data_IF_104595527606
#
_entry.id   IF_104595527606
#
_cell.length_a   1.000
_cell.length_b   1.000
_cell.length_c   1.000
_cell.angle_alpha   90.00
_cell.angle_beta   90.00
_cell.angle_gamma   90.00
#
_symmetry.space_group_name_H-M   'P 1'
#
loop_
_entity.id
_entity.type
_entity.pdbx_description
1 polymer ?
#
# COMPACT_ATOMS: atom_id res chain seq x y z
N UNK A 1 -31.46 -17.33 -25.97
CA UNK A 1 -30.28 -15.93 -26.40
C UNK A 1 -29.31 -16.31 -25.15
N UNK A 2 -28.10 -16.67 -25.41
CA UNK A 2 -26.89 -16.69 -24.47
C UNK A 2 -26.54 -15.52 -24.07
N UNK A 3 -26.07 -15.53 -22.54
CA UNK A 3 -25.89 -14.15 -21.98
C UNK A 3 -24.50 -13.46 -23.18
N UNK A 4 -24.22 -12.01 -22.72
CA UNK A 4 -23.26 -11.76 -22.96
C UNK A 4 -21.84 -12.33 -22.10
N UNK A 5 -20.69 -12.99 -22.90
CA UNK A 5 -19.87 -13.61 -21.48
C UNK A 5 -19.14 -12.30 -21.54
N UNK A 6 -18.71 -11.44 -20.80
CA UNK A 6 -17.99 -9.94 -19.91
C UNK A 6 -16.59 -11.33 -20.22
N UNK A 7 -15.92 -10.90 -21.60
CA UNK A 7 -14.38 -11.41 -21.35
C UNK A 7 -13.99 -9.99 -20.80
N UNK A 8 -14.01 -10.02 -19.39
CA UNK A 8 -13.10 -9.60 -18.50
C UNK A 8 -11.65 -10.32 -19.05
N UNK A 9 -10.92 -9.80 -19.70
CA UNK A 9 -9.01 -9.88 -19.85
C UNK A 9 -8.54 -9.17 -18.68
N UNK A 10 -7.95 -10.29 -18.04
CA UNK A 10 -7.62 -9.81 -16.76
C UNK A 10 -6.68 -8.78 -17.46
N UNK A 11 -5.93 -7.33 -17.79
CA UNK A 11 -5.00 -6.74 -17.80
C UNK A 11 -4.33 -6.56 -16.19
N UNK A 12 -3.48 -6.50 -15.84
CA UNK A 12 -2.68 -6.81 -14.83
C UNK A 12 -2.46 -4.98 -14.48
N UNK A 13 -3.29 -4.63 -13.46
CA UNK A 13 -3.27 -3.10 -12.90
C UNK A 13 -3.17 -1.73 -14.11
N UNK A 14 -4.39 -2.04 -15.01
CA UNK A 14 -4.56 -0.50 -15.65
C UNK A 14 -4.81 0.66 -14.71
N UNK A 15 -3.89 1.57 -15.31
CA UNK A 15 -3.85 2.98 -14.06
C UNK A 15 -3.63 2.76 -12.74
N UNK A 16 -3.76 1.76 -12.45
CA UNK A 16 -2.95 1.95 -10.72
C UNK A 16 -1.42 2.32 -10.19
N UNK A 17 -1.05 3.47 -10.02
CA UNK A 17 0.56 3.95 -9.63
C UNK A 17 0.44 3.92 -8.18
N UNK A 18 2.15 3.41 -7.80
CA UNK A 18 1.98 3.95 -6.76
C UNK A 18 3.89 4.90 -6.83
N UNK A 19 3.85 5.65 -5.94
CA UNK A 19 4.71 6.74 -5.78
C UNK A 19 5.52 7.08 -4.26
N UNK A 20 6.58 6.84 -4.30
CA UNK A 20 7.00 7.51 -3.19
C UNK A 20 7.81 8.72 -3.31
N UNK A 21 8.01 9.37 -2.30
CA UNK A 21 7.63 11.10 -1.78
C UNK A 21 8.65 11.21 -0.75
N UNK A 22 9.91 12.38 -1.02
CA UNK A 22 10.43 12.16 0.56
C UNK A 22 10.67 14.04 0.19
N UNK A 23 10.78 14.14 2.44
CA UNK A 23 10.93 15.53 2.85
C UNK A 23 9.42 16.60 2.25
N UNK A 24 9.63 17.79 2.61
CA UNK A 24 8.34 18.23 2.39
C UNK A 24 7.54 19.25 0.86
N UNK A 25 8.55 18.78 0.16
CA UNK A 25 8.65 18.97 -1.03
C UNK A 25 8.36 17.85 -1.93
N UNK A 26 8.05 16.41 -1.95
CA UNK A 26 8.48 15.30 -2.14
C UNK A 26 8.45 15.15 -4.20
N UNK A 27 9.92 14.92 -4.20
CA UNK A 27 10.21 14.26 -5.51
C UNK A 27 9.57 13.03 -5.40
N UNK A 28 8.51 12.70 -6.33
CA UNK A 28 7.57 11.72 -6.42
C UNK A 28 8.56 10.60 -7.65
N UNK A 29 9.02 9.48 -7.15
CA UNK A 29 9.38 8.71 -8.19
C UNK A 29 8.22 7.52 -8.26
N UNK A 30 8.00 7.37 -9.76
CA UNK A 30 6.90 6.46 -9.57
C UNK A 30 7.83 4.77 -9.19
N UNK A 31 6.91 4.20 -8.97
CA UNK A 31 6.71 2.38 -8.92
C UNK A 31 6.39 1.59 -10.43
N UNK A 32 7.70 0.92 -10.93
CA UNK A 32 7.25 0.36 -12.20
C UNK A 32 6.95 -1.33 -11.87
N UNK A 33 6.32 -2.07 -13.26
CA UNK A 33 6.13 -3.18 -12.84
C UNK A 33 5.35 -4.12 -12.04
N UNK A 34 4.17 -3.03 -11.61
CA UNK A 34 3.07 -3.42 -10.31
C UNK A 34 2.52 -4.45 -11.14
N UNK A 35 2.01 -5.36 -10.33
CA UNK A 35 1.28 -6.40 -11.17
C UNK A 35 -0.09 -6.68 -10.31
N UNK A 36 -0.28 -6.54 -8.73
CA UNK A 36 -1.76 -6.51 -8.03
C UNK A 36 -1.66 -5.33 -7.05
N UNK A 37 -2.20 -4.04 -7.27
CA UNK A 37 -2.72 -3.08 -6.37
C UNK A 37 -3.96 -2.78 -5.68
N UNK A 38 -4.04 -2.99 -4.46
CA UNK A 38 -5.36 -3.12 -3.49
C UNK A 38 -5.07 -2.18 -3.09
N UNK A 39 -5.81 -1.53 -2.31
CA UNK A 39 -6.24 -0.53 -1.57
C UNK A 39 -5.77 -1.10 0.24
N UNK A 40 -5.02 -0.58 0.95
CA UNK A 40 -4.79 -0.82 1.70
C UNK A 40 -6.26 -0.57 3.00
N UNK A 41 -6.54 -2.27 3.85
CA UNK A 41 -7.72 -1.95 4.86
C UNK A 41 -7.03 -1.57 5.87
N UNK A 42 -7.92 -0.48 5.85
CA UNK A 42 -7.45 0.27 7.44
C UNK A 42 -9.03 0.35 8.30
N UNK A 43 -9.93 -0.66 8.71
CA UNK A 43 -10.63 -0.49 9.48
C UNK A 43 -10.74 -0.46 10.85
N UNK A 44 -11.23 0.79 11.23
CA UNK A 44 -10.71 1.03 12.82
C UNK A 44 -11.40 -0.44 13.49
N UNK A 45 -10.88 -0.69 14.42
CA UNK A 45 -10.99 -1.85 15.75
C UNK A 45 -12.27 -1.06 16.48
N UNK A 46 -13.44 -1.87 16.50
CA UNK A 46 -14.74 -1.71 17.52
C UNK A 46 -14.22 -1.64 18.79
N UNK A 47 -14.51 -0.87 19.62
CA UNK A 47 -14.33 -0.47 21.34
C UNK A 47 -15.31 -0.97 22.25
N UNK A 48 -15.19 -2.27 22.70
CA UNK A 48 -16.96 -2.38 23.68
C UNK A 48 -16.92 -1.22 24.49
N UNK A 49 -18.28 -0.18 24.51
CA UNK A 49 -18.17 0.60 25.57
C UNK A 49 -19.26 0.46 26.20
N UNK A 50 -19.97 -1.49 26.00
CA UNK A 50 -21.70 -1.63 26.53
C UNK A 50 -21.74 -0.98 28.16
N UNK A 51 -22.36 -1.13 28.89
CA UNK A 51 -23.09 -0.51 29.86
C UNK A 51 -24.08 -0.88 30.19
N UNK A 52 -24.84 -1.05 31.83
CA UNK A 52 -25.89 -1.13 32.39
C UNK A 52 -26.94 -1.25 31.98
N UNK A 53 -26.83 0.55 31.59
CA UNK A 53 -28.16 1.28 31.15
C UNK A 53 -27.75 0.71 29.21
N UNK A 54 -27.47 0.75 28.27
CA UNK A 54 -27.61 -0.18 27.06
C UNK A 54 -28.99 0.06 26.61
N UNK A 55 -29.28 0.99 25.74
CA UNK A 55 -31.04 0.13 25.25
C UNK A 55 -31.52 -0.83 24.87
N UNK A 56 -32.37 -1.71 24.86
CA UNK A 56 -32.28 -3.29 24.37
C UNK A 56 -31.31 -4.04 24.15
N UNK A 57 -30.82 -4.36 25.42
CA UNK A 57 -29.72 -5.17 25.70
C UNK A 57 -28.84 -5.35 24.47
N UNK A 58 -28.51 -4.44 23.89
CA UNK A 58 -27.39 -4.66 22.45
C UNK A 58 -26.43 -4.16 23.14
N UNK A 59 -25.16 -4.81 22.02
CA UNK A 59 -24.21 -4.26 22.13
C UNK A 59 -23.77 -2.75 22.23
N UNK A 60 -23.37 -1.89 22.29
CA UNK A 60 -22.94 -0.54 21.92
C UNK A 60 -21.40 -0.49 21.68
N UNK A 61 -20.86 -0.23 20.64
CA UNK A 61 -19.56 -0.22 19.89
C UNK A 61 -19.06 1.52 19.44
N UNK A 62 -17.55 1.59 20.36
CA UNK A 62 -17.59 3.37 19.62
C UNK A 62 -15.82 2.85 18.60
N UNK A 63 -16.02 3.64 17.43
CA UNK A 63 -14.81 3.23 16.96
C UNK A 63 -13.53 3.88 17.21
N UNK A 64 -12.52 2.59 17.28
CA UNK A 64 -11.73 3.12 18.12
C UNK A 64 -10.22 3.86 16.98
N UNK A 65 -8.97 3.58 17.47
CA UNK A 65 -7.83 4.02 16.31
C UNK A 65 -7.51 3.35 15.01
N UNK A 66 -7.25 4.34 14.21
CA UNK A 66 -6.98 3.40 12.85
C UNK A 66 -5.49 2.73 13.00
N UNK A 67 -5.58 1.46 12.35
CA UNK A 67 -4.56 0.72 13.14
C UNK A 67 -3.70 1.23 11.70
N UNK A 68 -2.18 0.95 12.38
CA UNK A 68 -1.05 0.99 11.46
C UNK A 68 -1.38 -0.36 10.60
N UNK A 69 -1.42 -0.65 9.16
CA UNK A 69 -1.55 -1.59 8.54
C UNK A 69 -0.14 -2.04 7.87
N UNK A 70 -0.13 -2.97 7.41
CA UNK A 70 1.21 -3.88 6.81
C UNK A 70 0.47 -3.66 5.18
N UNK A 71 1.12 -3.14 4.30
CA UNK A 71 0.40 -3.03 2.51
C UNK A 71 1.44 -3.57 1.76
N UNK A 72 1.17 -4.57 1.21
CA UNK A 72 2.38 -4.79 0.36
C UNK A 72 1.82 -5.47 -1.07
N UNK A 73 2.85 -5.44 -2.07
CA UNK A 73 2.75 -5.22 -3.27
C UNK A 73 3.70 -6.38 -3.89
N UNK A 74 3.25 -6.75 -4.83
CA UNK A 74 4.06 -7.48 -5.23
C UNK A 74 3.96 -6.93 -7.46
N UNK A 75 5.52 -6.86 -7.56
CA UNK A 75 5.64 -6.26 -8.58
C UNK A 75 6.76 -6.94 -9.15
N UNK A 76 7.67 -6.53 -10.42
CA UNK A 76 8.43 -7.04 -10.98
C UNK A 76 10.14 -6.26 -10.98
N UNK A 77 11.49 -7.32 -10.70
CA UNK A 77 12.04 -7.13 -10.08
C UNK A 77 12.89 -6.36 -11.64
N UNK A 78 13.16 -4.80 -11.45
CA UNK A 78 13.72 -4.12 -12.76
C UNK A 78 15.60 -4.09 -12.17
N UNK A 79 16.64 -4.45 -12.14
CA UNK A 79 17.90 -4.25 -12.00
C UNK A 79 18.22 -2.75 -12.18
N UNK A 80 18.25 -1.93 -11.29
CA UNK A 80 19.03 -0.57 -11.65
C UNK A 80 18.26 -0.05 -12.05
N UNK A 81 16.61 -0.09 -12.16
CA UNK A 81 16.08 1.28 -12.26
C UNK A 81 15.69 2.16 -10.87
N UNK A 82 15.37 3.32 -11.40
CA UNK A 82 15.57 4.57 -10.42
C UNK A 82 14.34 3.92 -9.47
N UNK A 83 13.50 3.17 -9.28
CA UNK A 83 12.67 2.80 -8.24
C UNK A 83 13.75 1.73 -7.46
N UNK A 84 14.17 0.59 -8.11
CA UNK A 84 14.77 -0.42 -7.36
C UNK A 84 15.91 0.29 -6.48
N UNK A 85 16.70 1.31 -6.53
CA UNK A 85 17.50 2.07 -6.16
C UNK A 85 16.78 2.74 -5.19
N UNK A 86 15.88 3.20 -5.08
CA UNK A 86 14.90 4.21 -4.33
C UNK A 86 14.45 2.85 -3.16
N UNK A 87 14.12 1.90 -3.49
CA UNK A 87 13.33 0.93 -2.41
C UNK A 87 14.69 0.59 -1.60
N UNK A 88 16.07 0.50 -2.34
CA UNK A 88 16.89 -0.30 -1.73
C UNK A 88 17.18 0.72 -0.54
N UNK A 89 17.72 1.99 -1.02
CA UNK A 89 17.85 2.94 -0.09
C UNK A 89 16.86 2.97 1.19
N UNK A 90 15.56 3.24 0.92
CA UNK A 90 14.47 3.28 2.01
C UNK A 90 14.31 2.08 2.65
N UNK A 91 14.82 0.34 2.19
CA UNK A 91 15.17 -0.49 2.99
C UNK A 91 15.97 -0.66 3.86
N UNK A 92 17.58 0.42 3.78
CA UNK A 92 18.78 0.82 4.95
C UNK A 92 18.38 0.96 5.81
N UNK A 93 18.74 0.58 6.88
CA UNK A 93 18.69 0.88 8.30
C UNK A 93 19.47 1.87 8.87
N UNK A 94 19.24 3.35 9.11
CA UNK A 94 19.71 4.14 9.62
C UNK A 94 21.05 3.99 10.39
N UNK A 95 22.14 4.18 10.13
CA UNK A 95 23.39 3.29 10.92
C UNK A 95 23.58 3.98 12.39
N UNK A 96 23.09 5.15 12.42
CA UNK A 96 23.37 5.30 13.89
C UNK A 96 22.18 5.59 14.87
N UNK A 97 21.02 5.37 14.23
CA UNK A 97 19.38 5.06 15.30
C UNK A 97 18.56 3.80 15.12
N UNK A 98 18.94 2.88 13.77
CA UNK A 98 18.79 1.94 13.61
C UNK A 98 17.22 1.89 13.29
N UNK A 99 17.00 2.91 12.91
CA UNK A 99 15.32 3.12 12.83
C UNK A 99 15.44 3.12 10.86
N UNK A 100 13.85 3.41 10.16
CA UNK A 100 13.81 3.15 8.72
C UNK A 100 13.11 4.47 8.99
N UNK A 101 13.71 4.80 7.46
CA UNK A 101 13.14 6.18 6.91
C UNK A 101 11.56 6.56 7.03
N UNK A 102 10.82 7.19 7.09
CA UNK A 102 9.75 7.67 6.76
C UNK A 102 9.40 8.17 6.00
N UNK A 103 8.58 7.98 5.03
CA UNK A 103 8.26 8.83 3.42
C UNK A 103 6.91 8.20 3.19
N UNK A 104 7.11 9.47 2.09
CA UNK A 104 5.62 9.44 1.60
C UNK A 104 5.32 8.12 0.34
N UNK A 105 3.99 7.74 1.02
CA UNK A 105 3.61 6.51 -0.40
C UNK A 105 2.18 7.03 -1.24
N UNK A 106 1.98 7.34 -2.29
CA UNK A 106 1.00 7.71 -2.72
C UNK A 106 0.50 6.64 -3.60
N UNK A 107 -0.70 6.11 -3.31
CA UNK A 107 -1.14 4.39 -4.13
C UNK A 107 -2.03 5.41 -4.81
N UNK A 108 -2.15 5.39 -5.37
CA UNK A 108 -3.43 5.28 -6.65
C UNK A 108 -4.02 3.70 -8.00
N UNK A 109 -5.46 3.63 -6.93
CA UNK A 109 -5.78 2.16 -7.39
C UNK A 109 -6.95 3.04 -8.84
N UNK A 110 -7.53 2.16 -10.05
CA UNK A 110 -8.34 2.13 -10.63
C UNK A 110 -7.66 3.54 -11.86
N UNK A 111 -8.69 3.62 -12.96
CA UNK A 111 -8.23 4.08 -14.49
C UNK A 111 -9.60 5.08 -14.09
N UNK A 112 -9.22 5.96 -15.22
CA UNK A 112 -10.01 7.47 -15.58
C UNK A 112 -10.76 8.17 -14.39
N UNK A 113 -12.08 8.25 -14.39
CA UNK A 113 -12.97 8.91 -13.63
C UNK A 113 -13.19 8.12 -11.97
N UNK A 114 -12.96 7.28 -11.98
CA UNK A 114 -13.05 6.49 -10.80
C UNK A 114 -11.78 6.16 -10.07
N UNK A 115 -10.93 6.99 -10.17
CA UNK A 115 -9.17 7.26 -9.78
C UNK A 115 -9.70 7.33 -8.51
N UNK A 116 -8.79 6.64 -7.66
CA UNK A 116 -8.94 7.06 -6.04
C UNK A 116 -7.12 7.13 -5.36
N UNK A 117 -6.94 8.05 -5.13
CA UNK A 117 -5.34 8.49 -4.74
C UNK A 117 -5.45 8.87 -3.28
N UNK A 118 -4.58 8.10 -2.26
CA UNK A 118 -4.34 8.50 -1.02
C UNK A 118 -2.87 8.38 -0.70
N UNK A 119 -1.97 9.83 -0.10
CA UNK A 119 -1.42 9.61 0.56
C UNK A 119 -1.07 9.31 1.84
N UNK A 120 -0.08 8.16 1.95
CA UNK A 120 -0.19 7.52 3.54
C UNK A 120 2.04 7.81 3.84
N UNK A 121 2.28 7.93 5.36
CA UNK A 121 2.98 8.20 5.92
C UNK A 121 3.40 6.92 6.21
N UNK A 122 4.34 6.29 5.50
CA UNK A 122 4.83 4.45 5.49
C UNK A 122 6.42 4.78 5.98
N UNK A 123 7.10 3.59 6.23
CA UNK A 123 8.14 2.90 6.12
C UNK A 123 7.72 1.51 5.53
N UNK A 124 9.42 1.34 4.71
CA UNK A 124 9.19 0.07 3.96
C UNK A 124 9.84 -1.03 4.75
N UNK A 125 9.24 -2.09 5.46
CA UNK A 125 9.18 -2.79 6.28
C UNK A 125 9.66 -3.94 5.51
N UNK A 126 9.91 -4.52 4.49
CA UNK A 126 10.64 -5.96 3.77
C UNK A 126 10.74 -5.43 2.58
N UNK A 127 11.53 -5.82 1.61
CA UNK A 127 11.92 -5.46 0.56
C UNK A 127 13.08 -6.65 -0.14
N UNK A 128 12.79 -7.74 -0.31
CA UNK A 128 13.09 -8.92 -0.70
C UNK A 128 12.31 -9.51 -2.51
N UNK A 129 13.49 -9.75 -3.27
CA UNK A 129 13.26 -10.52 -4.50
C UNK A 129 12.68 -12.00 -4.71
N UNK A 130 12.22 -12.43 -5.06
CA UNK A 130 11.47 -13.89 -5.33
C UNK A 130 12.02 -14.23 -6.09
N UNK A 131 12.86 -15.40 -6.03
CA UNK A 131 13.39 -16.62 -7.11
C UNK A 131 12.48 -16.27 -8.69
N UNK A 132 13.58 -17.07 -9.69
CA UNK A 132 13.29 -16.21 -10.92
C UNK A 132 11.88 -17.42 -11.50
N UNK A 133 10.79 -16.62 -11.90
CA UNK A 133 10.08 -17.39 -12.66
C UNK A 133 10.04 -17.06 -13.68
N UNK A 134 10.15 -17.91 -15.13
CA UNK A 134 10.34 -18.36 -16.16
C UNK A 134 11.47 -16.90 -16.65
N UNK A 135 12.56 -16.49 -15.90
CA UNK A 135 13.14 -15.32 -16.15
C UNK A 135 13.33 -14.04 -16.22
N UNK A 136 11.79 -14.23 -15.44
CA UNK A 136 11.57 -12.48 -14.55
C UNK A 136 11.79 -12.96 -13.16
N UNK A 137 12.42 -12.33 -12.76
CA UNK A 137 12.12 -12.02 -11.19
C UNK A 137 10.75 -11.67 -10.29
N UNK A 138 10.11 -11.80 -9.77
CA UNK A 138 9.23 -11.39 -9.04
C UNK A 138 9.54 -10.55 -7.82
N UNK A 139 9.07 -9.59 -7.07
CA UNK A 139 9.51 -8.95 -5.81
C UNK A 139 8.09 -8.19 -5.03
N UNK A 140 8.49 -9.08 -3.45
CA UNK A 140 7.64 -8.31 -3.03
C UNK A 140 8.22 -7.01 -2.05
N UNK A 141 7.35 -5.84 -2.24
CA UNK A 141 7.89 -4.99 -1.13
C UNK A 141 6.58 -4.73 -0.13
N UNK A 142 7.23 -4.72 1.47
CA UNK A 142 6.06 -4.36 2.21
C UNK A 142 6.49 -2.95 3.00
N UNK A 143 5.05 -2.44 2.93
CA UNK A 143 5.11 -1.05 3.85
C UNK A 143 4.18 -1.06 5.04
N UNK A 144 4.55 -0.46 6.01
CA UNK A 144 3.62 0.00 6.95
C UNK A 144 3.46 1.29 6.88
N UNK A 145 2.06 1.39 6.72
CA UNK A 145 1.61 2.55 6.83
C UNK A 145 0.55 3.02 7.75
N UNK A 146 1.37 4.26 8.20
CA UNK A 146 0.99 4.71 9.79
C UNK A 146 -0.62 5.82 9.92
N UNK A 147 -0.13 7.27 8.81
CA UNK A 147 -1.07 7.92 8.90
C UNK A 147 -1.49 8.32 7.52
N UNK A 148 -2.76 8.73 6.94
CA UNK A 148 -2.84 9.62 5.75
C UNK A 148 -2.52 10.66 6.21
N UNK A 149 -1.91 11.62 5.35
CA UNK A 149 -1.60 12.50 5.15
C UNK A 149 -2.28 13.89 4.42
N UNK A 150 -3.17 13.14 3.27
CA UNK A 150 -4.41 13.36 2.45
C UNK A 150 -5.09 12.38 1.54
N UNK A 151 -6.30 12.83 1.26
CA UNK A 151 -7.45 12.19 0.49
C UNK A 151 -7.70 12.91 -0.43
#
# INVERSE_FOLDING_TARGET
MPAPAFSISPLLAHGSTIRVGRGETPTWTPGTGLQDVEFPDQMPADLDITNQSSPGATEENMPGLLPAVDFSVDMMYDVGSEWDTALESLNARDASTGAKELHLLEICVGTGTGKKTRTFLAYLKDYKPRGPIKGNVAMRATWRLMSTVAE
#
